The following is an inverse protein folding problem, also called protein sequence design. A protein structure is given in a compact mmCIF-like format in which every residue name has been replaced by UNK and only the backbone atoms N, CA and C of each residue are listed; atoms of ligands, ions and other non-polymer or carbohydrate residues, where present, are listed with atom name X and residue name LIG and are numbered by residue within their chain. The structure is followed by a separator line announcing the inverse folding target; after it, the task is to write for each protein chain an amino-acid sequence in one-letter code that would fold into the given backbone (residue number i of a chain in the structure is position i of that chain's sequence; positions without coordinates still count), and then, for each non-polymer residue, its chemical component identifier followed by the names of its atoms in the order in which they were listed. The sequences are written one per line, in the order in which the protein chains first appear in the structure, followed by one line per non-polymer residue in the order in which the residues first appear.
data_IF_586103452097
#
_entry.id   IF_586103452097
#
_cell.length_a   1.000
_cell.length_b   1.000
_cell.length_c   1.000
_cell.angle_alpha   90.00
_cell.angle_beta   90.00
_cell.angle_gamma   90.00
#
_symmetry.space_group_name_H-M   'P 1'
#
loop_
_entity.id
_entity.type
_entity.pdbx_description
1 polymer ?
#
# COMPACT_ATOMS: atom_id res chain seq x y z
N UNK A 1 -59.65 17.16 -21.94
CA UNK A 1 -59.86 17.88 -20.56
C UNK A 1 -58.21 17.66 -19.89
N UNK A 2 -57.27 17.02 -20.58
CA UNK A 2 -56.23 17.59 -19.36
C UNK A 2 -55.09 18.82 -20.05
N UNK A 3 -55.69 19.51 -21.00
CA UNK A 3 -55.06 20.59 -21.55
C UNK A 3 -55.65 22.00 -20.93
N UNK A 4 -57.07 21.67 -19.91
CA UNK A 4 -56.42 23.11 -19.13
C UNK A 4 -56.52 23.22 -18.20
N UNK A 5 -55.70 22.37 -17.63
CA UNK A 5 -54.87 22.18 -16.21
C UNK A 5 -53.44 22.54 -16.09
N UNK A 6 -53.08 22.94 -17.20
CA UNK A 6 -51.07 22.99 -17.07
C UNK A 6 -51.21 23.77 -18.22
N UNK A 7 -49.95 24.46 -17.74
CA UNK A 7 -49.63 25.58 -18.27
C UNK A 7 -48.64 25.61 -19.46
N UNK A 8 -48.67 24.46 -19.81
CA UNK A 8 -47.50 23.85 -21.18
C UNK A 8 -46.86 22.17 -20.67
N UNK A 9 -46.07 21.50 -21.61
CA UNK A 9 -45.31 20.58 -21.49
C UNK A 9 -43.43 20.68 -21.55
N UNK A 10 -43.43 20.63 -20.14
CA UNK A 10 -41.58 20.78 -20.58
C UNK A 10 -41.49 19.52 -20.28
N UNK A 11 -40.67 18.63 -21.64
CA UNK A 11 -39.69 17.78 -21.29
C UNK A 11 -38.51 17.79 -21.17
N UNK A 12 -38.27 17.39 -19.56
CA UNK A 12 -37.52 17.59 -18.96
C UNK A 12 -36.46 15.86 -19.01
N UNK A 13 -35.42 15.61 -19.36
CA UNK A 13 -34.75 14.54 -18.99
C UNK A 13 -34.92 14.00 -17.38
N UNK A 14 -36.05 13.32 -16.72
CA UNK A 14 -35.23 13.18 -15.46
C UNK A 14 -34.91 11.76 -15.28
N UNK A 15 -33.47 11.31 -14.06
CA UNK A 15 -33.34 10.10 -14.47
C UNK A 15 -33.77 9.84 -12.82
N UNK A 16 -34.48 8.68 -13.40
CA UNK A 16 -35.39 7.95 -12.39
C UNK A 16 -34.81 7.34 -11.00
N UNK A 17 -32.99 7.28 -11.11
CA UNK A 17 -32.53 6.49 -10.27
C UNK A 17 -31.95 7.97 -9.77
N UNK A 18 -31.28 8.02 -8.69
CA UNK A 18 -30.72 8.62 -7.51
C UNK A 18 -29.63 8.01 -6.74
N UNK A 19 -28.62 8.25 -7.25
CA UNK A 19 -27.94 7.03 -7.03
C UNK A 19 -26.99 7.67 -5.97
N UNK A 20 -26.96 7.28 -4.64
CA UNK A 20 -26.99 7.38 -3.50
C UNK A 20 -25.18 6.87 -2.78
N UNK A 21 -24.46 7.64 -2.36
CA UNK A 21 -23.46 6.88 -1.59
C UNK A 21 -23.20 7.49 -0.14
N UNK A 22 -23.44 7.10 1.31
CA UNK A 22 -23.57 7.04 2.20
C UNK A 22 -24.26 8.28 2.44
N UNK A 23 -25.87 8.07 2.13
CA UNK A 23 -26.57 8.79 2.07
C UNK A 23 -27.04 10.38 1.59
N UNK A 24 -25.73 10.48 0.67
CA UNK A 24 -25.43 11.97 -0.27
C UNK A 24 -25.76 11.27 -1.77
N UNK A 25 -26.33 12.50 -2.60
CA UNK A 25 -26.71 11.93 -3.63
C UNK A 25 -25.34 11.95 -4.47
N UNK A 26 -24.55 11.18 -5.21
CA UNK A 26 -23.75 10.91 -6.16
C UNK A 26 -23.85 10.60 -7.27
N UNK A 27 -23.23 11.32 -8.51
CA UNK A 27 -22.83 10.90 -9.60
C UNK A 27 -21.38 9.69 -9.56
N UNK A 28 -21.32 8.62 -10.16
CA UNK A 28 -20.49 7.62 -10.12
C UNK A 28 -19.89 7.89 -11.40
N UNK A 29 -18.81 8.18 -11.49
CA UNK A 29 -18.07 7.99 -13.01
C UNK A 29 -17.30 6.83 -13.48
N UNK A 30 -17.22 5.95 -13.58
CA UNK A 30 -16.48 4.82 -14.11
C UNK A 30 -16.00 4.88 -15.33
N UNK A 31 -14.22 4.53 -14.72
CA UNK A 31 -13.19 4.23 -16.30
C UNK A 31 -12.64 3.23 -16.01
N UNK A 32 -12.12 1.74 -16.99
CA UNK A 32 -10.99 1.03 -16.90
C UNK A 32 -10.40 1.12 -18.00
N UNK A 33 -8.73 0.82 -17.66
CA UNK A 33 -7.82 0.45 -18.51
C UNK A 33 -7.90 0.14 -19.85
N UNK A 34 -7.68 0.34 -21.13
CA UNK A 34 -8.10 -0.55 -21.93
C UNK A 34 -7.41 -2.38 -22.25
N UNK A 35 -8.30 -3.08 -21.72
CA UNK A 35 -7.70 -4.86 -21.65
C UNK A 35 -6.38 -5.43 -22.27
N UNK A 36 -6.40 -4.60 -23.26
CA UNK A 36 -5.11 -5.29 -23.90
C UNK A 36 -3.88 -3.94 -23.95
N UNK A 37 -3.91 -2.80 -23.55
CA UNK A 37 -2.63 -2.35 -22.67
C UNK A 37 -1.69 -2.49 -21.81
N UNK A 38 -0.53 -2.41 -21.37
CA UNK A 38 0.05 -2.61 -20.56
C UNK A 38 0.26 -1.82 -19.46
N UNK A 39 -0.93 -0.77 -19.83
CA UNK A 39 -1.39 0.10 -17.97
C UNK A 39 -1.80 -0.88 -16.77
N UNK A 40 -1.62 -0.02 -16.13
CA UNK A 40 -2.24 -0.11 -14.32
C UNK A 40 -3.30 0.64 -14.09
N UNK A 41 -4.39 -0.08 -13.56
CA UNK A 41 -5.22 1.15 -13.19
C UNK A 41 -4.87 2.28 -12.18
N UNK A 42 -3.61 2.27 -11.71
CA UNK A 42 -3.00 3.26 -10.98
C UNK A 42 -1.93 4.31 -12.01
N UNK A 43 -1.52 3.56 -13.37
CA UNK A 43 -1.25 4.73 -13.98
C UNK A 43 -2.17 4.97 -14.84
N UNK A 44 -3.10 4.40 -15.60
CA UNK A 44 -4.29 5.36 -16.08
C UNK A 44 -4.55 6.40 -15.16
N UNK A 45 -5.03 6.11 -13.67
CA UNK A 45 -5.10 7.49 -13.00
C UNK A 45 -4.77 8.20 -12.78
N UNK A 46 -3.46 7.93 -12.77
CA UNK A 46 -1.95 9.21 -12.67
C UNK A 46 -2.50 10.14 -14.05
N UNK A 47 -2.79 9.48 -14.95
CA UNK A 47 -2.84 10.44 -16.16
C UNK A 47 -3.97 11.47 -16.61
N UNK A 48 -4.85 11.46 -15.69
CA UNK A 48 -6.33 11.68 -15.74
C UNK A 48 -6.59 12.64 -14.33
N UNK A 49 -5.80 12.28 -13.33
CA UNK A 49 -6.59 12.40 -11.86
C UNK A 49 -5.49 14.52 -12.04
N UNK A 50 -4.79 14.50 -12.42
CA UNK A 50 -4.60 16.12 -12.40
C UNK A 50 -5.30 16.90 -13.32
N UNK A 51 -6.07 16.77 -14.53
CA UNK A 51 -7.63 17.25 -15.33
C UNK A 51 -8.70 17.05 -14.61
N UNK A 52 -9.01 15.81 -13.60
CA UNK A 52 -10.38 15.92 -12.99
C UNK A 52 -10.00 16.79 -11.55
N UNK A 53 -8.68 17.13 -11.19
CA UNK A 53 -9.04 17.60 -9.67
C UNK A 53 -8.83 19.28 -10.40
N UNK A 54 -8.37 19.43 -11.74
CA UNK A 54 -8.91 20.79 -11.94
C UNK A 54 -10.28 21.56 -12.28
N UNK A 55 -11.01 20.84 -12.29
CA UNK A 55 -12.71 20.90 -12.53
C UNK A 55 -12.99 21.96 -11.40
N UNK A 56 -13.62 23.07 -11.56
CA UNK A 56 -13.77 23.59 -10.15
C UNK A 56 -15.38 23.47 -10.08
N UNK A 57 -15.40 22.88 -8.83
CA UNK A 57 -16.73 22.03 -7.93
C UNK A 57 -17.50 23.51 -7.76
N UNK A 58 -18.74 23.18 -8.02
CA UNK A 58 -20.08 24.08 -7.11
C UNK A 58 -19.73 23.85 -6.05
N UNK A 59 -20.08 25.37 -5.02
CA UNK A 59 -20.18 24.86 -3.62
C UNK A 59 -21.33 23.98 -3.15
N UNK A 60 -20.93 23.15 -2.09
CA UNK A 60 -21.31 21.78 -1.88
C UNK A 60 -21.40 20.52 -2.06
N UNK A 61 -19.89 20.66 -3.67
CA UNK A 61 -20.00 19.14 -3.78
C UNK A 61 -18.46 19.20 -3.74
N UNK A 62 -18.68 17.66 -3.72
CA UNK A 62 -17.10 17.06 -3.07
C UNK A 62 -16.95 15.83 -4.21
N UNK A 63 -15.17 16.11 -4.72
CA UNK A 63 -15.01 14.71 -5.28
C UNK A 63 -14.11 14.09 -4.70
N UNK A 64 -14.89 12.25 -4.96
CA UNK A 64 -13.95 11.57 -4.01
C UNK A 64 -13.34 10.16 -4.99
N UNK A 65 -12.25 9.98 -4.83
CA UNK A 65 -11.56 8.82 -5.64
C UNK A 65 -12.02 7.52 -5.23
N UNK A 66 -13.08 6.38 -6.06
CA UNK A 66 -13.29 5.32 -5.70
C UNK A 66 -12.85 4.47 -6.16
N UNK A 67 -13.23 3.24 -6.38
CA UNK A 67 -12.93 1.73 -7.03
C UNK A 67 -11.71 0.64 -6.66
N UNK A 68 -10.40 0.60 -7.28
CA UNK A 68 -9.43 0.13 -7.12
C UNK A 68 -8.65 1.35 -6.38
N UNK A 69 -8.40 2.25 -6.74
CA UNK A 69 -7.74 2.90 -5.39
C UNK A 69 -8.03 3.09 -4.28
N UNK A 70 -9.26 3.44 -4.21
CA UNK A 70 -10.07 3.46 -2.52
C UNK A 70 -9.93 2.19 -1.97
N UNK A 71 -9.93 0.83 -2.46
CA UNK A 71 -9.73 -0.40 -1.74
C UNK A 71 -8.35 -0.50 -1.62
N UNK A 72 -7.36 0.42 -2.37
CA UNK A 72 -5.94 -0.44 -2.11
C UNK A 72 -5.43 1.03 -1.00
N UNK A 73 -5.95 1.70 -1.02
CA UNK A 73 -5.23 2.90 -0.02
C UNK A 73 -6.04 2.51 1.38
N UNK A 74 -7.31 2.78 1.63
CA UNK A 74 -7.47 2.09 2.72
C UNK A 74 -6.92 0.86 2.89
N UNK A 75 -7.26 -0.40 2.71
CA UNK A 75 -5.76 -1.55 2.93
C UNK A 75 -4.33 -1.03 3.23
N UNK A 76 -4.26 -0.36 2.48
CA UNK A 76 -2.63 0.07 2.93
C UNK A 76 -2.51 0.97 3.78
N UNK A 77 -3.44 1.60 4.42
CA UNK A 77 -3.26 2.40 5.44
C UNK A 77 -3.96 1.81 7.14
N UNK A 78 -4.66 1.15 6.73
CA UNK A 78 -4.98 -0.10 7.91
C UNK A 78 -3.63 -0.76 8.42
N UNK A 79 -2.97 -1.45 7.00
CA UNK A 79 -1.79 -2.28 7.00
C UNK A 79 -0.72 -1.11 7.96
N UNK A 80 -0.70 -0.12 7.59
CA UNK A 80 0.36 1.26 8.09
C UNK A 80 0.45 1.33 9.41
N UNK A 81 -1.37 1.42 9.73
CA UNK A 81 -1.62 1.63 11.36
C UNK A 81 -1.02 0.53 12.20
N UNK A 82 -1.14 -0.56 11.69
CA UNK A 82 -0.56 -2.06 12.62
C UNK A 82 0.61 -2.27 12.47
N UNK A 83 1.22 -1.98 11.40
CA UNK A 83 2.97 -2.53 10.81
C UNK A 83 3.72 -1.99 12.49
N UNK A 84 3.83 -0.75 12.51
CA UNK A 84 4.85 -0.13 13.62
C UNK A 84 4.78 -0.87 14.41
N UNK A 85 2.71 -1.43 15.08
CA UNK A 85 3.44 -2.45 16.16
C UNK A 85 4.13 -4.01 15.77
N UNK A 86 2.96 -3.82 15.13
CA UNK A 86 3.90 -5.85 14.36
C UNK A 86 5.42 -5.55 14.84
N UNK A 87 6.35 -4.95 13.74
CA UNK A 87 7.82 -4.37 14.36
C UNK A 87 7.85 -4.26 15.63
N UNK A 88 7.46 -3.35 16.60
CA UNK A 88 8.12 -3.34 17.80
C UNK A 88 7.82 -4.84 18.27
N UNK A 89 6.51 -5.32 18.19
CA UNK A 89 6.60 -6.73 18.75
C UNK A 89 8.14 -7.67 18.44
N UNK A 90 7.74 -7.76 16.60
CA UNK A 90 8.50 -8.51 16.29
C UNK A 90 10.27 -8.34 16.80
N UNK A 91 10.52 -7.19 16.99
CA UNK A 91 12.03 -6.26 17.74
C UNK A 91 11.73 -6.64 19.13
N UNK A 92 11.27 -6.88 19.87
CA UNK A 92 11.17 -7.40 21.44
C UNK A 92 11.33 -8.82 21.49
N UNK A 93 10.72 -9.46 20.54
CA UNK A 93 10.95 -11.35 20.65
C UNK A 93 12.38 -11.17 20.16
N UNK A 94 12.81 -10.25 19.35
CA UNK A 94 14.56 -10.88 18.64
C UNK A 94 15.27 -10.35 19.94
N UNK A 95 15.07 -9.06 20.90
CA UNK A 95 15.66 -9.12 22.02
C UNK A 95 15.81 -9.99 22.77
N UNK A 96 14.67 -10.56 23.26
CA UNK A 96 14.59 -11.72 23.73
C UNK A 96 14.96 -12.78 23.77
N UNK A 97 15.21 -13.11 22.27
CA UNK A 97 15.90 -14.49 22.33
C UNK A 97 17.35 -14.30 21.54
N UNK A 98 18.17 -13.22 22.09
CA UNK A 98 19.70 -12.67 21.82
C UNK A 98 19.96 -12.91 23.65
N UNK A 99 18.79 -11.81 24.47
CA UNK A 99 19.08 -11.78 25.47
C UNK A 99 20.34 -10.68 25.38
N UNK A 100 20.49 -9.65 24.47
CA UNK A 100 21.03 -8.27 24.20
C UNK A 100 20.59 -7.96 23.12
N UNK A 101 20.99 -6.39 23.37
CA UNK A 101 20.43 -5.54 22.59
C UNK A 101 20.87 -5.20 21.24
N UNK A 102 22.24 -5.61 21.38
CA UNK A 102 23.26 -5.52 20.18
C UNK A 102 23.58 -6.16 19.06
N UNK A 103 23.14 -7.70 18.97
CA UNK A 103 22.70 -8.68 18.08
C UNK A 103 21.47 -8.39 17.23
N UNK A 104 19.96 -8.25 17.96
CA UNK A 104 18.79 -7.72 17.20
C UNK A 104 18.76 -5.87 16.56
N UNK A 105 19.91 -5.19 16.96
CA UNK A 105 20.18 -3.69 16.27
C UNK A 105 20.89 -4.06 14.90
N UNK A 106 21.79 -4.82 14.95
CA UNK A 106 23.06 -5.28 13.43
C UNK A 106 21.26 -5.89 12.87
N UNK A 107 20.74 -6.94 13.08
CA UNK A 107 19.84 -7.35 12.50
C UNK A 107 18.71 -6.24 11.76
N UNK A 108 18.53 -5.37 12.81
CA UNK A 108 17.18 -4.97 12.58
C UNK A 108 17.96 -3.46 11.85
N UNK A 109 19.30 -3.12 11.13
CA UNK A 109 19.82 -2.10 10.12
C UNK A 109 19.96 -2.56 8.81
N UNK A 110 19.41 -3.72 8.91
CA UNK A 110 19.10 -4.11 7.59
C UNK A 110 17.61 -4.00 6.49
N UNK A 111 16.52 -3.53 7.81
CA UNK A 111 15.37 -3.63 7.38
C UNK A 111 15.09 -2.44 6.60
N UNK A 112 15.86 -0.93 6.96
CA UNK A 112 15.91 -0.04 6.25
C UNK A 112 16.50 0.03 5.15
N UNK A 113 17.92 -0.95 4.92
CA UNK A 113 18.13 -1.33 3.79
C UNK A 113 17.67 -2.06 2.66
N UNK A 114 16.65 -2.82 3.66
CA UNK A 114 15.80 -3.56 2.26
C UNK A 114 14.89 -2.92 1.82
N UNK A 115 14.37 -1.85 2.17
CA UNK A 115 13.00 -0.54 1.70
C UNK A 115 13.92 -0.13 0.95
N UNK A 116 15.23 0.26 1.19
CA UNK A 116 15.97 1.00 -0.15
C UNK A 116 16.37 0.53 -1.47
N UNK A 117 16.41 -1.22 -1.33
CA UNK A 117 16.42 -1.92 -2.84
C UNK A 117 15.34 -2.08 -2.77
N UNK A 118 14.02 -2.03 -2.28
CA UNK A 118 12.81 -2.46 -3.22
C UNK A 118 12.25 -0.99 -3.77
N UNK A 119 12.59 0.07 -3.10
CA UNK A 119 12.20 1.33 -3.92
C UNK A 119 12.73 1.60 -5.53
N UNK A 120 13.81 1.21 -5.23
CA UNK A 120 14.84 0.81 -6.54
C UNK A 120 14.61 -0.06 -7.27
N UNK A 121 14.46 -0.91 -7.00
CA UNK A 121 13.74 -2.08 -7.99
C UNK A 121 12.16 -1.66 -8.95
N UNK A 122 10.97 -0.87 -7.70
CA UNK A 122 10.19 -0.42 -8.25
C UNK A 122 10.45 0.50 -9.01
N UNK A 123 11.51 1.64 -8.83
CA UNK A 123 11.24 2.92 -9.67
C UNK A 123 12.50 1.98 -11.13
N UNK A 124 13.00 0.92 -11.04
CA UNK A 124 13.43 0.38 -12.46
C UNK A 124 12.71 -0.38 -13.09
N UNK A 125 11.55 -0.79 -12.58
CA UNK A 125 10.35 -1.33 -13.47
C UNK A 125 9.41 -0.61 -13.62
N UNK A 126 9.47 0.69 -13.61
CA UNK A 126 8.51 1.48 -13.23
C UNK A 126 6.95 1.03 -12.61
N UNK A 127 6.87 0.71 -11.65
CA UNK A 127 5.94 -0.14 -11.54
C UNK A 127 5.32 0.78 -10.10
N UNK A 128 3.91 1.05 -10.03
CA UNK A 128 3.52 1.50 -8.90
C UNK A 128 3.62 0.90 -7.59
N UNK A 129 3.70 1.59 -6.43
CA UNK A 129 3.55 1.21 -5.11
C UNK A 129 2.02 0.46 -4.54
N UNK A 130 2.00 -0.46 -5.21
CA UNK A 130 0.21 -1.32 -5.05
C UNK A 130 0.76 -1.98 -3.56
N UNK A 131 -0.97 -2.66 -3.55
CA UNK A 131 -1.10 -3.29 -2.23
C UNK A 131 -0.04 -4.86 -2.53
N UNK A 132 -0.30 -5.39 -3.89
CA UNK A 132 0.77 -6.52 -3.68
C UNK A 132 2.14 -6.33 -3.47
N UNK A 133 2.46 -5.48 -4.22
CA UNK A 133 3.79 -4.89 -4.20
C UNK A 133 4.31 -4.42 -2.48
N UNK A 134 3.76 -4.23 -1.50
CA UNK A 134 3.53 -4.04 0.16
C UNK A 134 3.39 -5.67 0.68
N UNK A 135 3.09 -5.97 0.01
CA UNK A 135 2.52 -7.66 0.63
C UNK A 135 4.08 -8.24 0.38
N UNK A 136 4.89 -8.45 -0.76
CA UNK A 136 6.39 -8.22 -1.40
C UNK A 136 7.50 -7.98 -0.68
N UNK A 137 7.18 -6.47 -0.08
CA UNK A 137 8.23 -6.19 0.81
C UNK A 137 8.00 -6.66 2.09
N UNK A 138 6.68 -6.69 3.04
CA UNK A 138 6.75 -7.56 4.17
C UNK A 138 6.87 -8.85 4.12
N UNK A 139 7.13 -9.81 2.85
CA UNK A 139 7.32 -11.18 2.75
C UNK A 139 8.71 -10.86 2.73
N UNK A 140 9.34 -10.08 1.66
CA UNK A 140 11.29 -10.06 2.05
C UNK A 140 11.55 -9.20 3.08
N UNK A 141 11.18 -8.66 3.83
CA UNK A 141 11.14 -8.38 5.54
C UNK A 141 11.62 -9.68 6.13
N UNK A 142 10.27 -10.39 6.21
CA UNK A 142 11.02 -11.75 7.25
C UNK A 142 11.83 -12.75 6.86
N UNK A 143 11.95 -12.57 5.32
CA UNK A 143 13.23 -13.40 5.13
C UNK A 143 14.62 -12.82 4.93
N UNK A 144 14.61 -11.73 5.44
CA UNK A 144 15.66 -11.18 5.33
C UNK A 144 16.18 -11.50 7.33
N UNK A 145 14.68 -10.61 8.01
CA UNK A 145 15.48 -10.91 9.53
C UNK A 145 15.64 -12.35 9.72
N UNK A 146 14.60 -13.43 9.51
CA UNK A 146 15.18 -14.85 9.36
C UNK A 146 16.53 -15.41 9.10
N UNK A 147 16.83 -14.87 8.18
CA UNK A 147 18.38 -15.00 7.57
C UNK A 147 19.30 -14.13 8.81
N UNK A 148 18.64 -12.97 9.13
CA UNK A 148 19.81 -12.41 10.33
C UNK A 148 19.91 -13.30 11.19
N UNK A 149 19.01 -13.52 12.05
CA UNK A 149 18.46 -14.47 13.06
C UNK A 149 19.39 -15.56 13.06
N UNK A 150 19.17 -16.16 12.22
CA UNK A 150 19.90 -17.78 11.48
C UNK A 150 21.79 -17.70 11.81
N UNK A 151 21.86 -16.63 11.03
CA UNK A 151 23.47 -16.60 10.43
C UNK A 151 24.03 -15.84 12.11
N UNK A 152 23.47 -14.64 12.90
CA UNK A 152 23.92 -14.85 14.23
C UNK A 152 23.67 -15.36 15.09
N UNK A 153 23.03 -16.75 15.72
CA UNK A 153 22.82 -18.06 16.24
C UNK A 153 23.87 -18.92 15.62
N UNK A 154 23.86 -18.49 14.40
CA UNK A 154 25.30 -19.66 13.78
C UNK A 154 26.71 -19.31 14.35
N UNK A 155 27.44 -18.50 13.97
CA UNK A 155 28.15 -17.61 14.52
C UNK A 155 28.55 -17.75 16.56
N UNK A 156 27.14 -17.34 17.07
CA UNK A 156 26.92 -17.43 18.33
C UNK A 156 27.62 -19.05 18.60
N UNK A 157 26.97 -20.15 18.22
CA UNK A 157 27.77 -21.73 18.33
C UNK A 157 28.93 -21.74 18.09
N UNK A 158 29.54 -21.37 16.88
CA UNK A 158 30.67 -21.44 16.43
C UNK A 158 31.92 -20.46 17.23
N UNK A 159 31.56 -19.94 17.95
CA UNK A 159 32.48 -18.87 19.04
C UNK A 159 32.56 -19.51 20.09
N UNK A 160 31.43 -20.52 20.57
CA UNK A 160 30.71 -21.44 21.68
C UNK A 160 31.76 -22.63 21.73
N UNK A 161 31.84 -22.86 20.55
CA UNK A 161 32.97 -24.07 19.81
C UNK A 161 34.29 -23.82 19.99
N UNK A 162 34.41 -22.86 19.98
CA UNK A 162 36.14 -22.31 20.34
C UNK A 162 36.60 -21.79 18.69
N UNK A 163 35.95 -21.21 18.41
CA UNK A 163 36.83 -20.64 16.95
C UNK A 163 36.89 -19.45 17.23
N UNK A 164 37.93 -18.95 16.79
CA UNK A 164 38.33 -17.20 16.47
C UNK A 164 36.96 -16.49 15.77
N UNK A 165 36.89 -15.34 16.27
CA UNK A 165 35.99 -14.35 16.14
C UNK A 165 35.79 -14.49 14.41
N UNK A 166 37.32 -14.35 13.74
CA UNK A 166 37.39 -14.06 12.27
C UNK A 166 36.86 -15.26 11.60
N UNK A 167 37.28 -16.34 12.47
CA UNK A 167 36.59 -17.88 11.46
C UNK A 167 35.24 -17.93 11.81
N UNK A 168 34.65 -17.90 13.09
CA UNK A 168 33.19 -17.64 13.15
C UNK A 168 32.45 -17.07 12.37
N UNK A 169 32.89 -15.95 11.54
CA UNK A 169 32.16 -15.21 10.44
C UNK A 169 32.24 -15.45 9.07
N UNK A 170 33.20 -16.30 8.79
CA UNK A 170 33.54 -16.61 7.45
C UNK A 170 33.38 -18.62 6.96
N UNK A 171 33.23 -19.30 7.85
CA UNK A 171 32.82 -20.54 7.93
C UNK A 171 30.97 -20.20 8.37
#
# INVERSE_FOLDING_TARGET
PINQVVNGFKTEWEDPIIMRRDRKRTLSVLADPYLLSDETADSALKQVRAAVEAIPMPDGYSLEWGGEYEKSHDAQKNLFASLPMGLLIMFLITVFLFNTVKQPLVIWMTVPLSIIGVVIGLLSFNAPFSFMALLGVLSLNGMVIKNGIVLVEQIKLELEQGKSPLQAVVH
#
